data_IF_648591923015
#
_entry.id   IF_648591923015
#
_cell.length_a   1.000
_cell.length_b   1.000
_cell.length_c   1.000
_cell.angle_alpha   90.00
_cell.angle_beta   90.00
_cell.angle_gamma   90.00
#
_symmetry.space_group_name_H-M   'P 1'
#
loop_
_entity.id
_entity.type
_entity.pdbx_description
1 polymer ?
#
# COMPACT_ATOMS: atom_id res chain seq x y z
N UNK A 1 -3.15 -13.04 -12.65
CA UNK A 1 -4.26 -12.68 -12.01
C UNK A 1 -4.19 -11.24 -11.33
N UNK A 2 -5.17 -11.14 -10.48
CA UNK A 2 -5.46 -9.08 -10.11
C UNK A 2 -5.68 -9.58 -8.35
N UNK A 3 -4.99 -8.59 -7.72
CA UNK A 3 -4.88 -8.35 -5.80
C UNK A 3 -5.84 -7.07 -6.17
N UNK A 4 -6.64 -6.58 -4.95
CA UNK A 4 -6.15 -5.27 -4.80
C UNK A 4 -5.83 -5.29 -3.26
N UNK A 5 -4.89 -3.96 -3.09
CA UNK A 5 -4.63 -3.78 -1.74
C UNK A 5 -5.38 -3.41 -0.93
N UNK A 6 -5.38 -3.78 0.56
CA UNK A 6 -6.53 -4.01 1.60
C UNK A 6 -6.70 -1.59 1.74
N UNK A 7 -7.86 -1.71 2.89
CA UNK A 7 -7.69 -0.87 3.84
C UNK A 7 -6.85 -0.81 4.96
N UNK A 8 -6.59 -0.05 5.20
CA UNK A 8 -5.48 0.46 6.73
C UNK A 8 -6.64 0.84 7.95
N UNK A 9 -7.88 1.42 7.43
CA UNK A 9 -8.71 1.53 9.03
C UNK A 9 -10.18 0.82 8.21
N UNK A 10 -10.96 -0.13 8.71
CA UNK A 10 -10.41 -1.14 9.37
C UNK A 10 -9.03 -1.74 8.51
N UNK A 11 -8.38 -2.38 9.35
CA UNK A 11 -7.01 -2.81 8.67
C UNK A 11 -7.95 -4.43 7.92
N UNK A 12 -7.80 -4.76 6.65
CA UNK A 12 -8.02 -5.72 5.96
C UNK A 12 -7.26 -6.42 5.20
N UNK A 13 -5.91 -6.20 5.45
CA UNK A 13 -4.71 -7.54 5.43
C UNK A 13 -4.78 -8.57 6.49
N UNK A 14 -4.23 -9.71 5.58
CA UNK A 14 -3.62 -9.47 4.47
C UNK A 14 -4.27 -9.81 3.54
N UNK A 15 -4.04 -9.31 2.13
CA UNK A 15 -4.79 -9.65 0.92
C UNK A 15 -3.99 -10.88 0.24
N UNK A 16 -5.69 -11.49 -0.44
CA UNK A 16 -4.38 -12.81 -1.04
C UNK A 16 -5.99 -12.94 -2.73
N UNK A 17 -4.80 -13.36 -3.82
CA UNK A 17 -5.11 -14.15 -4.84
C UNK A 17 -4.68 -15.47 -5.50
N UNK A 18 -5.05 -16.11 -6.40
CA UNK A 18 -4.32 -17.42 -6.75
C UNK A 18 -4.64 -17.29 -8.02
N UNK A 19 -3.88 -18.05 -9.03
CA UNK A 19 -4.05 -18.77 -10.09
C UNK A 19 -3.85 -20.06 -10.48
N UNK A 20 -4.30 -20.64 -11.36
CA UNK A 20 -3.77 -22.06 -11.65
C UNK A 20 -3.52 -22.10 -13.32
N UNK A 21 -2.86 -22.85 -13.53
CA UNK A 21 -2.18 -23.41 -14.89
C UNK A 21 -1.93 -25.01 -15.24
N UNK A 22 -2.61 -25.48 -16.21
CA UNK A 22 -2.27 -26.87 -16.55
C UNK A 22 -1.13 -26.95 -17.65
N UNK A 23 0.35 -27.50 -17.11
CA UNK A 23 1.37 -27.94 -18.40
C UNK A 23 1.11 -29.15 -18.42
N UNK A 24 0.74 -29.17 -19.97
CA UNK A 24 0.59 -30.85 -20.15
C UNK A 24 1.86 -31.61 -20.77
N UNK A 25 1.89 -33.00 -20.30
CA UNK A 25 3.29 -33.18 -20.81
C UNK A 25 3.47 -32.90 -22.45
N UNK A 26 4.70 -33.66 -22.37
CA UNK A 26 4.84 -34.03 -24.15
C UNK A 26 5.02 -35.40 -24.31
N UNK A 27 6.55 -36.10 -24.48
CA UNK A 27 6.77 -37.12 -24.25
C UNK A 27 6.48 -38.19 -23.16
N UNK A 28 7.45 -37.84 -22.04
CA UNK A 28 6.93 -38.26 -20.78
C UNK A 28 6.01 -37.76 -19.62
N UNK A 29 6.02 -37.95 -18.56
CA UNK A 29 4.96 -37.61 -17.83
C UNK A 29 5.96 -36.36 -16.91
N UNK A 30 5.54 -35.32 -16.77
CA UNK A 30 6.32 -34.24 -15.71
C UNK A 30 6.70 -34.21 -14.63
N UNK A 31 7.47 -33.84 -14.13
CA UNK A 31 7.91 -34.25 -12.43
C UNK A 31 7.13 -32.69 -11.56
N UNK A 32 6.11 -32.72 -10.53
CA UNK A 32 5.90 -31.67 -10.56
C UNK A 32 6.24 -31.15 -8.88
N UNK A 33 7.69 -32.30 -8.50
CA UNK A 33 8.79 -31.96 -7.66
C UNK A 33 9.17 -30.95 -7.89
N UNK A 34 10.04 -30.46 -9.48
CA UNK A 34 10.75 -30.17 -10.48
C UNK A 34 10.48 -28.82 -10.68
N UNK A 35 9.23 -28.50 -10.35
CA UNK A 35 8.91 -26.82 -11.06
C UNK A 35 8.94 -26.01 -9.76
N UNK A 36 9.53 -25.48 -10.40
CA UNK A 36 9.91 -24.27 -9.45
C UNK A 36 10.12 -22.39 -10.23
N UNK A 37 10.54 -21.75 -9.76
CA UNK A 37 11.15 -20.27 -10.58
C UNK A 37 12.15 -20.71 -11.36
N UNK A 38 12.27 -19.88 -12.43
CA UNK A 38 13.40 -20.27 -13.78
C UNK A 38 14.95 -19.76 -12.90
N UNK A 39 15.60 -20.73 -12.81
CA UNK A 39 16.55 -20.56 -12.39
C UNK A 39 17.98 -19.62 -13.08
N UNK A 40 17.22 -19.29 -14.75
CA UNK A 40 18.42 -18.51 -15.53
C UNK A 40 17.57 -16.91 -14.94
N UNK A 41 16.39 -16.87 -14.83
CA UNK A 41 15.72 -15.55 -14.71
C UNK A 41 15.37 -14.66 -14.21
N UNK A 42 15.73 -15.74 -12.61
CA UNK A 42 15.34 -15.59 -10.90
C UNK A 42 16.23 -14.27 -10.86
N UNK A 43 17.90 -14.03 -11.12
CA UNK A 43 18.54 -13.45 -10.54
C UNK A 43 17.92 -11.86 -11.31
N UNK A 44 17.48 -11.71 -12.38
CA UNK A 44 17.02 -10.62 -12.84
C UNK A 44 15.51 -10.10 -12.34
N UNK A 45 14.50 -11.79 -12.04
CA UNK A 45 13.68 -10.66 -11.14
C UNK A 45 13.53 -10.35 -10.37
N UNK A 46 14.47 -10.77 -9.50
CA UNK A 46 14.50 -10.44 -8.02
C UNK A 46 15.64 -8.96 -7.69
N UNK A 47 16.15 -9.16 -8.94
CA UNK A 47 16.86 -7.31 -8.92
C UNK A 47 15.99 -6.47 -9.46
N UNK A 48 14.75 -6.47 -9.94
CA UNK A 48 13.38 -5.69 -10.76
C UNK A 48 12.96 -5.34 -9.33
N UNK A 49 12.28 -6.57 -8.35
CA UNK A 49 11.55 -6.32 -8.07
C UNK A 49 12.28 -5.54 -6.32
N UNK A 50 13.48 -6.17 -6.04
CA UNK A 50 14.37 -5.66 -4.93
C UNK A 50 14.65 -3.86 -5.83
N UNK A 51 14.24 -3.43 -7.01
CA UNK A 51 14.61 -2.26 -7.21
C UNK A 51 13.15 -1.32 -7.58
N UNK A 52 12.12 -1.46 -7.63
CA UNK A 52 10.95 -1.42 -8.15
C UNK A 52 9.74 -1.02 -6.94
N UNK A 53 9.91 -2.37 -5.92
CA UNK A 53 9.14 -2.50 -4.60
C UNK A 53 9.24 -1.86 -3.60
N UNK A 54 9.07 -0.61 -3.05
CA UNK A 54 9.37 -0.45 -2.18
C UNK A 54 7.85 -0.13 -1.03
N UNK A 55 7.44 0.39 0.16
CA UNK A 55 6.71 0.30 1.25
C UNK A 55 6.59 0.90 2.18
N UNK A 56 5.72 1.98 2.24
CA UNK A 56 6.22 3.06 3.91
C UNK A 56 7.08 3.71 2.91
N UNK A 57 7.53 3.95 1.98
CA UNK A 57 8.63 4.53 1.63
C UNK A 57 9.76 3.88 1.68
N UNK A 58 9.88 2.56 2.57
CA UNK A 58 10.80 1.47 2.67
C UNK A 58 10.95 0.76 1.55
N UNK A 59 12.60 0.50 1.37
CA UNK A 59 13.11 -0.62 0.66
C UNK A 59 12.22 -2.15 0.95
N UNK A 60 12.08 -3.08 -0.15
CA UNK A 60 11.48 -4.52 0.33
C UNK A 60 12.88 -4.94 -0.12
N UNK A 61 13.04 -6.21 0.65
CA UNK A 61 14.50 -6.94 0.11
C UNK A 61 13.33 -8.40 -0.50
N UNK A 62 13.53 -8.60 -1.54
CA UNK A 62 12.82 -9.80 -1.94
C UNK A 62 14.18 -10.78 -2.04
N UNK A 63 14.11 -12.58 -1.79
CA UNK A 63 14.52 -13.60 -1.87
C UNK A 63 14.02 -14.92 -2.11
N UNK A 64 14.53 -15.64 -2.83
CA UNK A 64 13.93 -16.60 -3.40
C UNK A 64 13.78 -18.14 -1.78
N UNK A 65 12.74 -18.01 -1.48
CA UNK A 65 13.01 -19.57 -0.40
C UNK A 65 12.71 -20.83 -1.25
N UNK A 66 14.01 -21.92 -1.25
CA UNK A 66 13.76 -23.50 -1.81
C UNK A 66 12.96 -24.12 -1.01
N UNK A 67 12.99 -23.90 0.44
CA UNK A 67 12.10 -25.18 1.23
C UNK A 67 10.51 -24.22 1.19
N UNK A 68 10.09 -22.98 0.65
CA UNK A 68 8.57 -22.83 0.40
C UNK A 68 7.92 -22.49 -1.19
N UNK A 69 9.18 -22.44 -1.77
CA UNK A 69 8.98 -22.69 -3.46
C UNK A 69 8.22 -21.32 -3.53
N UNK A 70 8.79 -19.92 -2.90
CA UNK A 70 8.32 -18.80 -2.78
C UNK A 70 9.16 -17.75 -3.25
N UNK A 71 8.88 -16.87 -3.40
CA UNK A 71 9.71 -15.24 -3.40
C UNK A 71 8.98 -14.63 -2.35
N UNK A 72 10.20 -14.36 -1.36
CA UNK A 72 9.33 -13.80 -0.06
C UNK A 72 9.63 -11.87 -0.11
N UNK A 73 9.03 -11.08 -0.27
CA UNK A 73 10.01 -9.44 -0.21
C UNK A 73 9.58 -9.06 1.58
N UNK A 74 10.51 -9.40 2.09
CA UNK A 74 10.87 -8.45 3.62
C UNK A 74 11.08 -6.95 3.52
N UNK A 75 10.11 -6.21 4.60
CA UNK A 75 10.55 -4.43 4.61
C UNK A 75 12.13 -4.53 5.23
N UNK A 76 13.32 -3.90 4.66
CA UNK A 76 14.62 -3.32 5.34
C UNK A 76 14.16 -3.44 6.65
N UNK A 77 15.86 -3.59 7.06
CA UNK A 77 15.67 -3.58 8.41
C UNK A 77 16.11 -1.97 8.91
N UNK A 78 15.56 -0.72 8.33
CA UNK A 78 15.60 0.54 8.85
C UNK A 78 15.04 0.63 10.14
N UNK A 79 15.88 1.11 10.85
CA UNK A 79 15.59 1.75 12.63
C UNK A 79 14.38 2.98 12.89
N UNK A 80 14.32 3.56 11.18
CA UNK A 80 14.03 5.19 11.57
C UNK A 80 12.01 5.20 11.17
N UNK A 81 11.71 4.07 10.53
CA UNK A 81 10.30 4.62 10.41
C UNK A 81 9.12 4.10 11.10
N UNK A 82 9.44 3.34 11.91
CA UNK A 82 8.11 2.22 13.13
C UNK A 82 7.54 1.71 12.30
N UNK A 83 7.83 1.42 11.02
CA UNK A 83 7.59 -0.05 10.26
C UNK A 83 7.85 -1.17 11.16
N UNK A 84 7.41 -2.35 11.03
CA UNK A 84 7.81 -3.12 11.32
C UNK A 84 9.16 -4.02 10.65
N UNK A 85 10.01 -3.50 10.55
CA UNK A 85 11.36 -4.24 10.25
C UNK A 85 11.51 -5.57 10.13
N UNK A 86 11.93 -6.16 8.80
CA UNK A 86 11.65 -7.77 8.48
C UNK A 86 10.11 -8.44 8.75
N UNK A 87 9.42 -7.28 8.79
CA UNK A 87 8.05 -7.86 8.21
C UNK A 87 7.82 -8.47 6.67
N UNK A 88 7.06 -9.51 6.46
CA UNK A 88 6.72 -10.00 5.36
C UNK A 88 5.69 -8.52 4.31
N UNK A 89 5.95 -8.41 3.57
CA UNK A 89 5.48 -7.40 2.92
C UNK A 89 4.59 -8.08 1.55
N UNK A 90 4.93 -8.86 0.50
CA UNK A 90 4.44 -9.98 -0.34
C UNK A 90 5.05 -11.11 -0.21
N UNK A 91 4.60 -12.39 -1.24
CA UNK A 91 4.96 -13.48 -0.88
C UNK A 91 4.36 -13.85 -2.10
N UNK A 92 4.91 -14.64 -3.14
CA UNK A 92 4.82 -15.27 -4.46
C UNK A 92 4.75 -16.78 -4.04
N UNK A 93 3.73 -17.76 -3.78
CA UNK A 93 4.46 -19.10 -3.53
C UNK A 93 3.49 -19.80 -4.66
N UNK A 94 4.61 -20.65 -5.20
CA UNK A 94 4.06 -21.72 -6.14
C UNK A 94 4.17 -23.20 -6.10
N UNK A 95 2.65 -23.86 -5.85
CA UNK A 95 2.63 -24.92 -5.63
C UNK A 95 2.29 -25.78 -6.58
N UNK A 96 2.25 -27.17 -6.71
CA UNK A 96 2.12 -27.96 -7.55
C UNK A 96 1.53 -29.47 -7.39
N UNK A 97 0.82 -29.99 -8.20
CA UNK A 97 0.09 -31.03 -8.54
C UNK A 97 0.07 -31.62 -9.39
N UNK A 98 -0.10 -33.44 -9.47
CA UNK A 98 0.30 -34.22 -10.87
C UNK A 98 -0.94 -34.46 -10.92
N UNK A 99 -1.16 -33.87 -12.04
CA UNK A 99 -2.54 -33.92 -12.75
C UNK A 99 -2.00 -35.04 -14.12
N UNK A 100 -2.29 -36.57 -13.63
CA UNK A 100 -1.79 -37.78 -14.59
C UNK A 100 -0.60 -37.58 -15.42
N UNK A 101 -0.72 -37.42 -16.08
CA UNK A 101 0.74 -36.86 -16.96
C UNK A 101 1.31 -35.73 -16.89
N UNK A 102 0.04 -34.68 -17.08
CA UNK A 102 0.73 -33.06 -16.90
C UNK A 102 0.61 -32.87 -15.61
N UNK A 103 0.84 -31.47 -14.94
CA UNK A 103 1.05 -30.67 -13.61
C UNK A 103 0.34 -29.65 -13.95
N UNK A 104 -0.56 -29.36 -12.76
CA UNK A 104 -1.40 -28.16 -12.27
C UNK A 104 -0.13 -27.55 -11.33
N UNK A 105 0.36 -26.14 -12.07
CA UNK A 105 0.98 -25.49 -11.13
C UNK A 105 -0.15 -24.18 -11.13
N UNK A 106 -0.03 -23.71 -9.29
CA UNK A 106 -1.01 -22.43 -8.53
C UNK A 106 0.03 -21.80 -8.29
N UNK A 107 -0.05 -20.31 -8.28
CA UNK A 107 0.61 -19.68 -7.86
C UNK A 107 -0.27 -18.67 -6.74
N UNK A 108 0.01 -18.44 -5.96
CA UNK A 108 -0.69 -17.71 -4.99
C UNK A 108 0.30 -16.33 -4.60
N UNK A 109 -0.32 -15.31 -4.38
CA UNK A 109 0.06 -14.18 -3.83
C UNK A 109 -0.37 -13.83 -2.64
N UNK A 110 -0.16 -13.60 -1.53
CA UNK A 110 -0.22 -13.27 -0.14
C UNK A 110 0.02 -11.78 -0.14
N UNK A 111 -0.46 -10.47 -0.21
CA UNK A 111 -0.28 -9.15 0.24
C UNK A 111 -0.22 -9.12 2.13
N UNK A 112 0.85 -8.64 2.54
CA UNK A 112 0.46 -8.43 3.97
C UNK A 112 0.86 -7.09 4.61
N UNK A 113 0.43 -6.43 3.69
CA UNK A 113 1.08 -4.42 4.27
C UNK A 113 1.39 -4.03 2.46
N UNK A 114 0.85 -2.68 2.40
CA UNK A 114 0.90 -1.91 1.17
C UNK A 114 2.17 -2.04 0.51
N UNK A 115 2.12 -1.92 -1.03
CA UNK A 115 3.32 -1.22 -1.32
C UNK A 115 3.06 0.00 -1.74
N UNK A 116 4.49 0.84 -1.97
CA UNK A 116 4.11 2.32 -2.74
C UNK A 116 4.10 1.61 -4.03
N UNK A 117 2.99 2.49 -5.11
CA UNK A 117 2.38 2.80 -6.47
C UNK A 117 3.10 4.18 -7.27
N UNK A 118 4.62 4.24 -6.45
CA UNK A 118 5.01 5.15 -7.63
C UNK A 118 5.58 4.66 -8.59
N UNK A 119 5.12 5.92 -9.94
CA UNK A 119 4.92 5.55 -11.33
C UNK A 119 6.32 5.03 -11.46
N UNK A 120 6.85 4.40 -12.33
CA UNK A 120 8.49 4.08 -12.41
C UNK A 120 8.50 4.85 -13.66
N UNK A 121 8.03 5.66 -14.04
CA UNK A 121 8.70 6.89 -14.69
C UNK A 121 9.87 7.27 -15.47
N UNK A 122 10.70 6.29 -14.45
CA UNK A 122 12.01 6.84 -14.31
C UNK A 122 12.60 5.44 -14.64
N UNK A 123 12.58 4.03 -15.02
CA UNK A 123 13.51 3.64 -15.58
C UNK A 123 13.69 2.31 -15.17
N UNK A 124 13.60 2.14 -14.05
CA UNK A 124 13.95 1.03 -12.59
C UNK A 124 13.45 -0.36 -12.75
N UNK A 125 12.20 -0.24 -13.64
CA UNK A 125 11.69 -1.86 -13.28
C UNK A 125 12.15 -1.99 -14.66
N UNK A 126 12.90 -3.63 -14.97
CA UNK A 126 12.94 -4.32 -15.87
C UNK A 126 11.78 -4.83 -16.69
N UNK A 127 11.47 -5.62 -17.84
CA UNK A 127 10.06 -5.54 -17.91
C UNK A 127 9.45 -6.59 -17.53
N UNK A 128 10.34 -7.20 -16.82
CA UNK A 128 9.02 -8.47 -15.39
C UNK A 128 8.39 -7.79 -14.19
N UNK A 129 8.60 -6.32 -14.11
CA UNK A 129 8.32 -5.47 -12.98
C UNK A 129 8.08 -4.20 -13.13
N UNK A 130 6.89 -3.92 -12.72
CA UNK A 130 6.58 -2.19 -13.50
C UNK A 130 5.53 -1.79 -12.36
N UNK A 131 5.42 -0.63 -12.43
CA UNK A 131 3.87 -0.14 -11.57
C UNK A 131 3.86 1.31 -12.77
N UNK A 132 2.90 1.20 -13.19
CA UNK A 132 2.12 2.05 -13.97
C UNK A 132 0.40 2.24 -13.67
N UNK A 133 0.22 3.45 -13.70
CA UNK A 133 -0.91 4.15 -13.25
C UNK A 133 -1.88 3.51 -12.18
N UNK A 134 -0.99 3.24 -11.07
CA UNK A 134 -1.04 2.40 -9.97
C UNK A 134 -1.74 1.06 -9.73
N UNK A 135 -0.90 0.44 -10.52
CA UNK A 135 -1.05 -0.94 -10.70
C UNK A 135 0.74 -1.53 -10.73
N UNK A 136 1.27 -2.04 -9.68
CA UNK A 136 2.47 -2.95 -9.95
C UNK A 136 2.03 -4.74 -10.71
N UNK A 137 2.86 -4.37 -12.19
CA UNK A 137 2.50 -5.80 -12.64
C UNK A 137 3.93 -6.37 -12.47
N UNK A 138 3.96 -7.54 -12.12
CA UNK A 138 5.15 -8.84 -11.83
C UNK A 138 4.81 -10.15 -12.94
N UNK A 139 5.58 -10.37 -13.71
CA UNK A 139 5.79 -11.58 -14.22
C UNK A 139 6.65 -12.28 -13.85
N UNK A 140 6.19 -13.84 -13.76
CA UNK A 140 7.01 -14.39 -12.64
C UNK A 140 7.42 -16.27 -13.83
N UNK A 141 8.43 -16.10 -14.32
CA UNK A 141 8.90 -17.36 -14.91
C UNK A 141 9.22 -19.13 -13.91
N UNK A 142 8.47 -19.45 -14.61
CA UNK A 142 8.60 -21.23 -14.01
C UNK A 142 8.82 -21.92 -14.79
N UNK A 143 9.99 -22.84 -14.48
CA UNK A 143 10.59 -23.98 -15.36
C UNK A 143 10.98 -25.30 -14.27
N UNK A 144 10.71 -26.24 -14.94
CA UNK A 144 10.56 -27.95 -14.55
C UNK A 144 11.19 -28.76 -15.07
N UNK A 145 10.96 -30.16 -14.94
CA UNK A 145 11.53 -31.00 -15.87
C UNK A 145 10.48 -32.30 -16.03
N UNK A 146 10.65 -33.17 -17.20
CA UNK A 146 9.97 -34.15 -17.42
C UNK A 146 10.52 -35.69 -16.34
N UNK A 147 10.08 -36.61 -16.31
CA UNK A 147 10.38 -37.33 -15.09
C UNK A 147 12.05 -38.13 -15.69
N UNK A 148 12.57 -38.09 -16.67
CA UNK A 148 13.72 -38.32 -17.20
C UNK A 148 14.52 -36.75 -16.95
N UNK A 149 14.23 -35.90 -16.59
CA UNK A 149 15.14 -34.90 -16.21
C UNK A 149 15.36 -34.14 -17.52
N UNK A 150 14.45 -33.78 -18.47
CA UNK A 150 14.55 -32.73 -20.13
C UNK A 150 13.83 -31.88 -19.12
N UNK A 151 14.15 -30.57 -19.44
CA UNK A 151 13.60 -29.58 -19.18
C UNK A 151 12.46 -28.61 -19.70
N UNK A 152 11.42 -28.15 -19.64
CA UNK A 152 10.47 -27.50 -20.48
C UNK A 152 11.15 -26.72 -21.48
N UNK A 153 10.64 -27.07 -22.90
CA UNK A 153 11.19 -26.15 -23.72
C UNK A 153 11.02 -25.03 -23.59
N UNK A 154 9.48 -24.50 -23.11
CA UNK A 154 9.26 -23.42 -22.55
C UNK A 154 8.91 -22.54 -21.41
N UNK A 155 9.57 -21.60 -20.44
CA UNK A 155 9.26 -21.37 -19.40
C UNK A 155 7.70 -21.15 -19.27
N UNK A 156 7.14 -21.74 -17.96
CA UNK A 156 5.68 -20.99 -18.31
C UNK A 156 6.03 -19.93 -17.02
N UNK A 157 4.78 -18.34 -17.81
CA UNK A 157 4.60 -17.37 -17.58
C UNK A 157 3.69 -16.96 -16.87
N UNK A 158 3.73 -16.48 -15.15
CA UNK A 158 2.11 -15.92 -14.46
C UNK A 158 2.89 -14.68 -14.48
N UNK A 159 1.37 -14.07 -14.46
CA UNK A 159 1.06 -12.66 -14.83
C UNK A 159 0.43 -12.26 -13.56
N UNK A 160 0.80 -11.52 -12.01
CA UNK A 160 0.31 -10.93 -11.14
C UNK A 160 0.33 -9.22 -11.45
N UNK A 161 -0.96 -9.10 -11.04
CA UNK A 161 -1.26 -7.02 -10.53
C UNK A 161 -1.87 -7.21 -9.67
N UNK A 162 -1.03 -6.70 -9.23
CA UNK A 162 -1.49 -5.63 -7.54
C UNK A 162 -1.66 -4.02 -7.78
N UNK A 163 -2.98 -4.37 -7.85
CA UNK A 163 -3.89 -2.49 -7.74
C UNK A 163 -3.33 -1.63 -6.68
N UNK A 164 -2.93 -0.77 -7.09
CA UNK A 164 -3.69 0.69 -5.25
C UNK A 164 -5.12 0.43 -5.29
N UNK A 165 -5.16 0.36 -3.28
CA UNK A 165 -6.02 0.60 -2.95
C UNK A 165 -7.02 2.04 -3.10
N UNK A 166 -7.87 1.92 -2.09
CA UNK A 166 -8.56 3.65 -2.37
C UNK A 166 -7.58 4.31 -1.63
N UNK A 167 -7.35 6.15 -2.55
CA UNK A 167 -6.27 6.65 -1.35
C UNK A 167 -7.29 7.32 -0.56
N UNK A 168 -6.24 7.99 0.75
CA UNK A 168 -7.10 8.44 1.89
C UNK A 168 -7.99 10.07 1.28
N UNK A 169 -8.95 9.67 2.31
CA UNK A 169 -10.15 10.69 2.13
C UNK A 169 -11.00 11.36 3.04
N UNK A 170 -10.88 12.70 3.19
CA UNK A 170 -11.84 12.94 3.65
C UNK A 170 -13.07 13.09 3.73
N UNK A 171 -14.19 12.54 5.14
CA UNK A 171 -15.35 12.48 4.54
C UNK A 171 -16.39 13.77 4.72
N UNK A 172 -17.58 13.45 4.34
CA UNK A 172 -18.53 14.70 4.39
C UNK A 172 -18.47 15.36 5.57
N UNK A 173 -18.18 16.48 5.70
CA UNK A 173 -18.69 17.78 7.01
C UNK A 173 -19.60 17.81 7.41
N UNK A 174 -20.35 17.63 8.23
CA UNK A 174 -21.93 18.05 8.35
C UNK A 174 -21.75 19.55 9.37
N UNK A 175 -20.73 20.31 9.46
CA UNK A 175 -20.75 21.17 10.01
C UNK A 175 -20.64 21.23 11.31
N UNK A 176 -20.37 21.98 11.86
CA UNK A 176 -20.33 22.38 13.66
C UNK A 176 -21.40 24.09 14.05
N UNK A 177 -22.27 24.12 14.93
CA UNK A 177 -22.50 25.23 15.24
C UNK A 177 -21.80 25.70 16.13
N UNK A 178 -21.29 26.93 15.66
CA UNK A 178 -21.18 27.93 17.03
C UNK A 178 -21.65 28.96 17.13
N UNK A 179 -22.26 29.38 18.20
CA UNK A 179 -23.11 30.38 18.65
C UNK A 179 -22.27 30.89 20.30
N UNK A 180 -21.84 32.04 19.92
CA UNK A 180 -21.08 32.65 21.01
C UNK A 180 -21.91 33.10 22.11
N UNK A 181 -23.78 33.06 22.27
CA UNK A 181 -24.46 33.51 23.29
C UNK A 181 -24.83 31.72 24.10
N UNK A 182 -24.51 31.02 23.67
CA UNK A 182 -25.54 29.59 23.77
C UNK A 182 -23.69 28.84 24.32
N UNK A 183 -22.24 29.37 23.77
CA UNK A 183 -21.61 28.65 24.13
C UNK A 183 -20.00 29.15 25.22
N UNK A 184 -20.45 30.47 25.63
CA UNK A 184 -20.00 31.00 26.64
C UNK A 184 -18.65 30.81 27.30
N UNK A 185 -17.62 30.50 26.85
CA UNK A 185 -16.72 29.54 26.93
C UNK A 185 -16.46 28.04 27.15
N UNK A 186 -17.16 27.25 26.47
CA UNK A 186 -17.64 26.23 26.32
C UNK A 186 -16.59 25.51 25.14
N UNK A 187 -16.10 24.76 25.26
CA UNK A 187 -15.13 24.09 23.83
C UNK A 187 -16.40 23.61 22.74
N UNK A 188 -16.60 23.68 21.86
CA UNK A 188 -17.43 22.97 20.59
C UNK A 188 -17.11 21.82 20.02
N UNK A 189 -17.38 20.43 19.87
CA UNK A 189 -16.19 19.61 19.52
C UNK A 189 -16.96 19.48 18.15
N UNK A 190 -16.14 19.78 17.16
CA UNK A 190 -16.60 19.06 15.27
C UNK A 190 -15.62 18.22 15.03
N UNK A 191 -16.06 17.08 14.18
CA UNK A 191 -15.13 16.12 13.51
C UNK A 191 -15.64 16.15 12.18
N UNK A 192 -14.90 15.86 11.23
CA UNK A 192 -14.99 15.47 9.81
C UNK A 192 -13.75 14.16 9.79
N UNK A 193 -15.09 12.88 9.42
CA UNK A 193 -14.79 11.82 8.98
C UNK A 193 -13.70 11.95 7.76
N UNK A 194 -12.45 10.49 8.80
CA UNK A 194 -11.41 10.47 7.80
C UNK A 194 -11.32 9.15 7.57
N UNK A 195 -11.18 8.73 5.93
CA UNK A 195 -11.04 7.15 5.73
C UNK A 195 -9.05 7.08 5.55
N UNK A 196 -8.69 6.91 5.50
CA UNK A 196 -7.26 6.30 5.58
C UNK A 196 -7.38 5.76 4.01
N UNK A 197 -7.71 4.61 4.03
CA UNK A 197 -7.50 3.83 2.48
C UNK A 197 -6.40 2.99 3.10
N UNK A 198 -5.90 2.64 1.45
CA UNK A 198 -4.20 2.10 1.32
C UNK A 198 -3.36 2.06 1.89
N UNK A 199 -3.24 3.91 2.11
CA UNK A 199 -1.80 4.61 2.47
C UNK A 199 -2.06 5.17 3.96
N UNK A 200 -0.69 4.93 4.17
CA UNK A 200 -0.29 5.86 5.59
C UNK A 200 -0.61 7.19 5.27
N UNK A 201 -1.26 8.12 5.69
CA UNK A 201 -1.37 9.60 6.30
C UNK A 201 0.12 10.25 7.05
N UNK A 202 0.78 11.19 6.22
CA UNK A 202 1.92 11.61 6.86
C UNK A 202 1.78 12.64 7.28
N UNK A 203 1.20 13.66 6.60
CA UNK A 203 0.31 14.97 7.33
C UNK A 203 -0.79 15.61 7.01
N UNK A 204 -1.05 16.27 8.20
CA UNK A 204 -2.82 16.64 7.85
C UNK A 204 -2.59 18.39 8.78
N UNK A 205 -2.93 19.22 7.54
CA UNK A 205 -2.55 20.57 8.29
C UNK A 205 -3.84 21.33 7.33
N UNK A 206 -3.91 22.43 8.03
CA UNK A 206 -4.86 23.36 7.63
C UNK A 206 -4.37 24.52 6.17
N UNK A 207 -4.68 24.56 5.27
CA UNK A 207 -4.45 25.62 4.54
C UNK A 207 -4.01 26.95 5.05
N UNK A 208 -3.27 27.69 4.36
CA UNK A 208 -2.38 29.04 5.16
C UNK A 208 -3.76 29.86 4.71
N UNK A 209 -4.35 30.40 3.55
CA UNK A 209 -5.35 31.12 3.56
C UNK A 209 -6.78 29.95 3.61
N UNK A 210 -8.02 30.95 4.21
CA UNK A 210 -8.81 29.90 5.17
C UNK A 210 -10.06 31.54 4.71
N UNK A 211 -9.96 31.77 2.90
CA UNK A 211 -11.22 32.73 2.78
C UNK A 211 -12.93 32.50 2.95
N UNK A 212 -13.56 31.27 3.41
CA UNK A 212 -14.24 31.29 3.85
C UNK A 212 -14.52 31.78 5.07
N UNK A 213 -13.31 31.89 6.30
CA UNK A 213 -13.61 32.61 7.47
C UNK A 213 -13.35 34.44 7.37
N UNK A 214 -13.62 34.67 5.83
CA UNK A 214 -13.74 36.28 5.53
C UNK A 214 -14.68 36.83 6.30
N UNK A 215 -14.77 38.16 6.95
CA UNK A 215 -15.58 38.78 7.19
C UNK A 215 -16.63 37.96 8.26
N UNK A 216 -15.94 36.96 9.36
CA UNK A 216 -16.87 36.40 10.83
C UNK A 216 -16.54 37.83 11.54
N UNK A 217 -17.28 37.93 12.40
CA UNK A 217 -17.33 38.81 13.45
C UNK A 217 -17.30 38.10 14.62
N UNK A 218 -16.86 38.66 15.96
CA UNK A 218 -16.82 37.87 17.24
C UNK A 218 -17.64 39.09 17.94
N UNK A 219 -18.88 39.39 18.86
CA UNK A 219 -19.05 40.42 19.75
C UNK A 219 -19.43 41.99 18.50
N UNK A 220 -19.43 41.73 17.03
CA UNK A 220 -19.58 42.80 16.00
C UNK A 220 -18.23 43.32 15.82
N UNK A 221 -17.16 42.86 16.17
CA UNK A 221 -15.64 43.23 15.72
C UNK A 221 -14.85 42.42 14.85
N UNK A 222 -14.65 42.65 13.91
CA UNK A 222 -13.94 42.09 13.34
C UNK A 222 -12.83 40.93 13.54
N UNK A 223 -12.83 39.85 12.94
CA UNK A 223 -11.69 38.95 13.02
C UNK A 223 -10.46 38.65 12.33
N UNK A 224 -9.40 38.09 13.03
CA UNK A 224 -8.16 37.56 12.25
C UNK A 224 -7.93 36.08 12.08
N UNK A 225 -7.87 35.56 11.26
CA UNK A 225 -7.43 34.31 11.58
C UNK A 225 -5.86 34.00 11.53
N UNK A 226 -4.99 32.94 12.20
CA UNK A 226 -3.95 32.91 12.04
C UNK A 226 -3.62 31.22 12.22
N UNK A 227 -3.14 30.51 11.18
CA UNK A 227 -2.87 29.19 11.13
C UNK A 227 -1.75 28.50 11.25
N UNK A 228 -1.24 27.62 12.16
CA UNK A 228 0.29 27.06 12.50
C UNK A 228 -0.40 25.53 12.98
N UNK A 229 0.26 24.86 11.20
CA UNK A 229 0.06 23.35 11.20
C UNK A 229 -1.05 23.06 11.20
N UNK A 230 -1.58 22.18 12.40
CA UNK A 230 -3.18 21.51 12.12
C UNK A 230 -4.00 22.29 13.46
N UNK A 231 -3.50 23.99 13.47
CA UNK A 231 -4.62 24.86 14.64
C UNK A 231 -4.92 26.06 13.56
N UNK A 232 -5.85 25.99 13.75
CA UNK A 232 -6.68 27.71 13.25
C UNK A 232 -6.55 28.50 14.39
N UNK A 233 -6.36 29.93 15.11
CA UNK A 233 -7.12 30.88 15.21
C UNK A 233 -7.48 31.63 15.06
N UNK A 234 -8.75 32.04 15.61
CA UNK A 234 -9.54 33.06 15.29
C UNK A 234 -9.80 34.27 16.49
N UNK A 235 -9.46 35.35 16.02
CA UNK A 235 -9.33 36.23 17.46
C UNK A 235 -10.24 37.36 16.84
N UNK A 236 -10.61 38.30 17.61
CA UNK A 236 -11.27 39.57 17.32
C UNK A 236 -10.28 40.47 17.40
N UNK A 237 -10.78 42.04 16.71
CA UNK A 237 -9.27 42.95 17.06
C UNK A 237 -9.09 43.35 18.26
N UNK A 238 -9.73 43.19 19.14
CA UNK A 238 -9.32 43.08 20.43
C UNK A 238 -8.66 42.60 21.21
N UNK A 239 -8.72 41.20 21.45
CA UNK A 239 -7.88 39.94 21.88
C UNK A 239 -6.39 40.09 21.06
N UNK A 240 -5.86 41.14 21.25
CA UNK A 240 -4.06 40.95 21.05
C UNK A 240 -3.41 40.29 22.37
N UNK A 241 -3.55 40.08 22.97
CA UNK A 241 -3.47 40.13 24.89
C UNK A 241 -3.94 37.99 25.48
N UNK A 242 -4.71 37.82 25.26
CA UNK A 242 -5.05 36.56 25.25
C UNK A 242 -5.67 34.88 24.66
N UNK A 243 -4.21 34.33 24.40
CA UNK A 243 -4.70 33.26 23.62
C UNK A 243 -5.88 31.92 24.57
N UNK A 244 -6.72 31.52 23.48
CA UNK A 244 -6.99 30.29 24.05
C UNK A 244 -7.65 29.52 22.36
N UNK A 245 -7.17 28.38 22.55
CA UNK A 245 -7.68 27.94 20.72
C UNK A 245 -9.32 27.09 20.84
N UNK A 246 -9.60 27.82 19.60
CA UNK A 246 -10.74 27.37 19.18
C UNK A 246 -10.89 26.10 18.59
N UNK A 247 -10.27 25.74 18.51
CA UNK A 247 -10.57 24.25 17.95
C UNK A 247 -8.62 23.22 17.86
N UNK A 248 -9.22 22.31 18.64
CA UNK A 248 -8.34 21.10 18.65
C UNK A 248 -9.16 20.02 17.61
N UNK A 249 -8.25 19.59 16.80
CA UNK A 249 -8.23 18.12 16.41
C UNK A 249 -8.12 17.23 16.99
N UNK A 250 -8.58 16.76 18.32
CA UNK A 250 -8.51 15.23 18.70
C UNK A 250 -7.77 14.32 18.07
N UNK A 251 -6.67 14.10 17.29
CA UNK A 251 -6.17 12.94 16.73
C UNK A 251 -5.60 12.34 18.21
N UNK A 252 -6.37 11.42 18.31
CA UNK A 252 -5.67 10.19 19.45
C UNK A 252 -4.93 9.48 18.71
N UNK A 253 -4.07 9.41 18.79
CA UNK A 253 -2.69 8.35 18.01
C UNK A 253 -2.99 7.26 19.07
N UNK A 254 -3.41 5.93 18.78
CA UNK A 254 -3.19 4.80 19.46
C UNK A 254 -2.14 3.96 18.64
#
# INVERSE_FOLDING_TARGET
MQLTEGDLDPNTYPSEASTSVIVSAGSLPLDSSSITFSASALPALLAALNQTITSSGQAVTFTFDAASNAIVGVLASDSSSGAGAGSTVVTFTVQTEGAGRDVTITVTTLLSQPIDHIDSNNGSGSGSVQIQNDTLSVVLPLQGTDLAGNPFDTPVLVSVDILDGIDPQLGTDSGTVIDEADFLGIPVDGSIPLDVGSDAIETIVFASEQPDLDGLTSNGFATTVEVTGNQLLLVDSRVSRYSLPLLRPMVTMW
#
